data_IF_419619036991
#
_entry.id   IF_419619036991
#
_cell.length_a   1.000
_cell.length_b   1.000
_cell.length_c   1.000
_cell.angle_alpha   90.00
_cell.angle_beta   90.00
_cell.angle_gamma   90.00
#
_symmetry.space_group_name_H-M   'P 1'
#
loop_
_entity.id
_entity.type
_entity.pdbx_description
1 polymer ?
#
# COMPACT_ATOMS: atom_id res chain seq x y z
N UNK A 1 -14.41 -34.18 7.30
CA UNK A 1 -14.57 -33.12 7.31
C UNK A 1 -14.24 -32.47 5.41
N UNK A 2 -14.69 -32.23 5.12
CA UNK A 2 -14.21 -31.51 3.48
C UNK A 2 -13.57 -29.99 4.10
N UNK A 3 -12.66 -29.98 4.17
CA UNK A 3 -11.77 -28.02 4.45
C UNK A 3 -12.42 -27.62 3.40
N UNK A 4 -13.35 -26.96 3.48
CA UNK A 4 -13.94 -25.69 2.68
C UNK A 4 -12.52 -25.21 2.04
N UNK A 5 -11.94 -25.57 0.39
CA UNK A 5 -11.35 -24.41 0.28
C UNK A 5 -11.28 -23.40 -0.57
N UNK A 6 -10.88 -21.84 0.17
CA UNK A 6 -11.32 -21.24 -0.44
C UNK A 6 -10.50 -20.55 -1.58
N UNK A 7 -11.29 -20.39 -2.74
CA UNK A 7 -10.78 -19.61 -3.68
C UNK A 7 -10.10 -18.12 -3.84
N UNK A 8 -9.12 -18.26 -4.51
CA UNK A 8 -8.11 -16.68 -4.52
C UNK A 8 -7.88 -16.36 -6.05
N UNK A 9 -8.44 -15.24 -6.21
CA UNK A 9 -8.39 -13.88 -7.18
C UNK A 9 -6.56 -13.39 -7.38
N UNK A 10 -6.20 -14.24 -8.18
CA UNK A 10 -5.01 -12.73 -8.18
C UNK A 10 -5.42 -11.47 -8.87
N UNK A 11 -5.26 -10.12 -8.67
CA UNK A 11 -5.70 -8.96 -9.52
C UNK A 11 -3.92 -8.52 -9.43
N UNK A 12 -3.46 -8.07 -11.24
CA UNK A 12 -2.28 -8.00 -11.71
C UNK A 12 -2.94 -6.41 -12.38
N UNK A 13 -2.45 -5.18 -12.18
CA UNK A 13 -2.46 -4.72 -13.24
C UNK A 13 -0.98 -4.21 -13.84
N UNK A 14 -1.67 -4.37 -15.50
CA UNK A 14 0.00 -3.29 -16.05
C UNK A 14 -0.07 -2.57 -16.51
N UNK A 15 0.81 -1.97 -16.70
CA UNK A 15 1.35 -0.47 -17.85
C UNK A 15 2.57 -0.51 -18.12
N UNK A 16 3.07 -0.76 -19.44
CA UNK A 16 4.63 -0.84 -20.04
C UNK A 16 5.79 -1.32 -18.66
N UNK A 17 5.03 -3.08 -18.78
CA UNK A 17 5.93 -3.97 -18.03
C UNK A 17 6.42 -4.91 -18.80
N UNK A 18 6.89 -4.77 -20.09
CA UNK A 18 7.13 -5.81 -20.70
C UNK A 18 8.18 -6.69 -20.21
N UNK A 19 9.50 -5.88 -19.76
CA UNK A 19 10.89 -6.53 -19.43
C UNK A 19 10.57 -7.56 -17.81
N UNK A 20 9.70 -7.68 -16.82
CA UNK A 20 9.44 -8.32 -15.88
C UNK A 20 8.34 -9.33 -16.27
N UNK A 21 7.24 -8.67 -16.59
CA UNK A 21 5.95 -9.34 -16.31
C UNK A 21 6.29 -11.07 -16.65
N UNK A 22 7.02 -11.74 -17.43
CA UNK A 22 7.08 -13.25 -17.45
C UNK A 22 7.60 -13.40 -16.15
N UNK A 23 8.22 -13.51 -15.49
CA UNK A 23 8.95 -13.45 -14.27
C UNK A 23 8.28 -13.61 -13.10
N UNK A 24 6.79 -12.45 -13.53
CA UNK A 24 6.17 -12.50 -12.07
C UNK A 24 5.03 -13.34 -12.57
N UNK A 25 4.10 -13.17 -13.69
CA UNK A 25 3.24 -14.19 -13.75
C UNK A 25 3.77 -15.26 -13.78
N UNK A 26 4.86 -16.02 -14.28
CA UNK A 26 5.57 -17.39 -14.04
C UNK A 26 5.78 -17.76 -11.75
N UNK A 27 5.73 -16.58 -11.13
CA UNK A 27 6.02 -16.84 -9.60
C UNK A 27 4.99 -17.38 -9.40
N UNK A 28 3.93 -16.15 -10.04
CA UNK A 28 2.35 -16.77 -9.68
C UNK A 28 1.87 -18.07 -10.39
N UNK A 29 1.68 -18.31 -11.36
CA UNK A 29 1.37 -20.00 -11.68
C UNK A 29 2.13 -20.87 -10.97
N UNK A 30 3.34 -20.61 -10.57
CA UNK A 30 3.63 -21.37 -9.38
C UNK A 30 3.64 -21.93 -7.78
N UNK A 31 3.06 -20.87 -7.39
CA UNK A 31 2.25 -21.34 -6.28
C UNK A 31 1.85 -22.26 -6.18
N UNK A 32 1.96 -22.67 -4.60
CA UNK A 32 1.74 -23.96 -4.01
C UNK A 32 0.56 -24.29 -3.40
N UNK A 33 -0.30 -22.85 -2.61
CA UNK A 33 -1.83 -22.42 -3.11
C UNK A 33 -2.73 -22.53 -4.52
N UNK A 34 -3.04 -23.15 -4.72
CA UNK A 34 -3.88 -22.90 -6.59
C UNK A 34 -4.69 -21.69 -6.60
N UNK A 35 -4.27 -20.88 -7.70
CA UNK A 35 -4.76 -19.44 -8.31
C UNK A 35 -5.80 -20.29 -8.59
N UNK A 36 -7.71 -19.82 -8.67
CA UNK A 36 -8.38 -19.75 -8.98
C UNK A 36 -8.65 -18.90 -10.23
N UNK A 37 -8.50 -17.80 -10.06
CA UNK A 37 -8.53 -16.80 -11.52
C UNK A 37 -7.09 -15.85 -11.57
N UNK A 38 -6.28 -15.68 -12.47
CA UNK A 38 -5.68 -14.41 -12.66
C UNK A 38 -6.27 -12.82 -13.68
N UNK A 39 -6.08 -11.69 -12.65
CA UNK A 39 -7.14 -10.94 -13.70
C UNK A 39 -5.92 -9.69 -14.13
N UNK A 40 -6.07 -9.84 -14.89
CA UNK A 40 -5.09 -8.60 -15.54
C UNK A 40 -5.65 -7.99 -16.32
N UNK A 41 -5.47 -6.60 -15.34
CA UNK A 41 -5.94 -5.58 -16.27
C UNK A 41 -4.90 -4.01 -16.87
N UNK A 42 -4.86 -4.53 -18.25
CA UNK A 42 -3.66 -3.38 -18.66
C UNK A 42 -4.26 -2.21 -19.07
N UNK A 43 -3.59 -1.20 -18.50
CA UNK A 43 -3.63 0.53 -18.58
C UNK A 43 -3.24 0.87 -20.35
N UNK A 44 -3.57 -0.09 -20.84
CA UNK A 44 -3.41 0.86 -22.19
C UNK A 44 -1.94 0.94 -22.35
N UNK A 45 -0.88 -0.09 -22.04
CA UNK A 45 0.13 -0.28 -22.37
C UNK A 45 0.58 0.08 -24.19
N UNK A 46 2.09 0.89 -24.15
CA UNK A 46 2.52 0.98 -25.26
C UNK A 46 3.29 -0.10 -25.85
N UNK A 47 4.08 -0.53 -24.97
CA UNK A 47 5.21 -2.39 -25.44
C UNK A 47 4.37 -3.21 -25.70
N UNK A 48 5.57 -3.85 -25.66
CA UNK A 48 4.85 -5.42 -25.69
C UNK A 48 4.06 -6.39 -24.77
N UNK A 49 3.92 -5.24 -23.36
CA UNK A 49 2.95 -5.81 -22.42
C UNK A 49 1.80 -6.37 -22.41
N UNK A 50 1.16 -6.08 -23.17
CA UNK A 50 -0.64 -6.65 -23.71
C UNK A 50 -0.50 -7.91 -24.38
N UNK A 51 0.59 -8.17 -25.29
CA UNK A 51 0.86 -9.02 -26.37
C UNK A 51 1.32 -10.27 -25.41
N UNK A 52 2.21 -9.99 -24.03
CA UNK A 52 2.57 -11.09 -23.55
C UNK A 52 1.42 -11.41 -22.34
N UNK A 53 0.92 -10.85 -21.84
CA UNK A 53 -0.70 -11.11 -21.38
C UNK A 53 -1.47 -11.65 -22.04
N UNK A 54 -1.79 -11.85 -23.39
CA UNK A 54 -2.92 -12.16 -24.48
C UNK A 54 -1.88 -13.98 -24.64
N UNK A 55 -0.61 -13.65 -24.56
CA UNK A 55 -0.01 -15.20 -24.78
C UNK A 55 -0.78 -15.87 -23.50
N UNK A 56 0.00 -15.47 -22.12
CA UNK A 56 -0.34 -16.20 -21.20
C UNK A 56 -1.84 -16.43 -20.94
N UNK A 57 -2.73 -15.35 -21.43
CA UNK A 57 -4.08 -16.04 -21.42
C UNK A 57 -4.91 -16.84 -22.16
N UNK A 58 -3.67 -17.19 -23.47
CA UNK A 58 -3.96 -18.26 -24.10
C UNK A 58 -3.27 -19.57 -24.50
N UNK A 59 -2.88 -19.60 -22.88
CA UNK A 59 -2.02 -21.00 -22.16
C UNK A 59 -2.71 -21.66 -21.22
N UNK A 60 -3.34 -20.42 -20.58
CA UNK A 60 -3.86 -21.00 -19.00
C UNK A 60 -5.41 -19.97 -18.85
N UNK A 61 -6.36 -21.16 -18.38
CA UNK A 61 -8.00 -21.12 -19.07
C UNK A 61 -8.19 -20.32 -17.59
N UNK A 62 -7.46 -20.21 -16.63
CA UNK A 62 -7.33 -19.18 -15.45
C UNK A 62 -7.07 -17.87 -15.54
N UNK A 63 -6.60 -17.63 -16.45
CA UNK A 63 -6.32 -16.00 -16.90
C UNK A 63 -7.60 -15.72 -17.97
N UNK A 64 -7.53 -14.17 -17.17
CA UNK A 64 -8.30 -13.45 -18.16
C UNK A 64 -8.07 -11.90 -17.61
N UNK A 65 -7.40 -11.25 -19.14
CA UNK A 65 -6.91 -10.12 -19.71
C UNK A 65 -8.17 -9.19 -20.27
N UNK A 66 -8.23 -7.77 -19.59
CA UNK A 66 -8.29 -6.72 -19.67
C UNK A 66 -7.65 -5.42 -20.26
N UNK A 67 -8.60 -4.95 -21.33
CA UNK A 67 -7.67 -3.59 -21.32
C UNK A 67 -8.35 -2.45 -21.44
N UNK A 68 -7.99 -1.43 -20.92
CA UNK A 68 -8.78 0.07 -20.58
C UNK A 68 -8.84 0.75 -21.80
N UNK A 69 -9.61 1.62 -22.19
CA UNK A 69 -9.82 2.13 -23.60
C UNK A 69 -8.79 3.50 -23.20
N UNK A 70 -8.56 3.89 -21.75
CA UNK A 70 -7.48 4.60 -22.02
C UNK A 70 -6.82 4.76 -20.59
N UNK A 71 -5.66 5.50 -19.98
CA UNK A 71 -5.00 5.11 -18.70
C UNK A 71 -5.77 5.62 -18.29
N UNK A 72 -6.00 5.25 -16.80
CA UNK A 72 -6.58 5.55 -16.04
C UNK A 72 -5.53 5.35 -14.40
N UNK A 73 -3.94 5.08 -14.86
CA UNK A 73 -3.45 5.35 -13.92
C UNK A 73 -3.94 4.47 -12.75
N UNK A 74 -2.92 4.13 -12.08
CA UNK A 74 -2.86 2.72 -11.10
C UNK A 74 -4.13 2.50 -9.85
N UNK A 75 -4.42 3.54 -9.30
CA UNK A 75 -5.68 3.50 -8.70
C UNK A 75 -7.05 3.55 -8.87
N UNK A 76 -7.12 3.39 -10.16
CA UNK A 76 -8.84 3.61 -10.69
C UNK A 76 -8.58 2.18 -10.98
N UNK A 77 -7.32 1.58 -11.82
CA UNK A 77 -6.85 0.60 -12.71
C UNK A 77 -6.96 -0.79 -11.57
N UNK A 78 -6.69 -0.93 -10.48
CA UNK A 78 -6.75 -1.96 -9.18
C UNK A 78 -8.27 -1.81 -8.90
N UNK A 79 -8.69 -0.57 -8.66
CA UNK A 79 -10.06 -0.83 -8.31
C UNK A 79 -10.83 -1.44 -9.20
N UNK A 80 -10.76 -1.08 -10.84
CA UNK A 80 -11.58 -1.37 -11.52
C UNK A 80 -11.37 -3.08 -11.57
N UNK A 81 -10.33 -3.46 -11.44
CA UNK A 81 -9.37 -4.88 -11.87
C UNK A 81 -10.28 -5.65 -10.58
N UNK A 82 -10.36 -5.23 -8.75
CA UNK A 82 -10.66 -5.94 -7.69
C UNK A 82 -12.29 -6.10 -7.93
N UNK A 83 -13.04 -5.30 -8.54
CA UNK A 83 -14.06 -5.73 -8.79
C UNK A 83 -14.34 -6.85 -9.91
N UNK A 84 -13.83 -7.15 -10.85
CA UNK A 84 -14.15 -8.28 -11.71
C UNK A 84 -13.97 -9.74 -10.61
N UNK A 85 -13.25 -9.79 -9.56
CA UNK A 85 -12.61 -10.90 -8.87
C UNK A 85 -14.13 -11.59 -8.13
N UNK A 86 -13.86 -13.05 -8.94
CA UNK A 86 -15.29 -13.71 -8.47
C UNK A 86 -14.59 -14.68 -6.60
N UNK A 87 -13.08 -14.92 -6.91
CA UNK A 87 -12.51 -15.92 -5.62
C UNK A 87 -12.79 -15.30 -4.19
N UNK A 88 -12.99 -15.95 -3.38
CA UNK A 88 -13.34 -15.65 -1.66
C UNK A 88 -12.26 -14.44 -1.41
N UNK A 89 -10.76 -15.06 -1.34
CA UNK A 89 -9.71 -13.96 -1.50
C UNK A 89 -9.69 -13.09 -2.86
N UNK A 90 -8.94 -11.86 -2.30
CA UNK A 90 -8.14 -10.91 -3.37
C UNK A 90 -7.05 -10.81 -3.51
N UNK A 91 -6.27 -11.42 -4.42
CA UNK A 91 -4.46 -10.67 -3.90
C UNK A 91 -3.85 -10.29 -4.82
N UNK A 92 -3.65 -9.13 -4.23
CA UNK A 92 -2.34 -7.83 -5.38
C UNK A 92 -1.30 -8.06 -5.72
N UNK A 93 -1.00 -7.92 -7.09
CA UNK A 93 0.02 -8.33 -7.97
C UNK A 93 0.30 -6.96 -8.61
N UNK A 94 2.00 -6.50 -8.18
CA UNK A 94 2.35 -5.13 -9.04
C UNK A 94 2.71 -6.47 -10.95
N UNK A 95 3.28 -5.78 -11.36
CA UNK A 95 3.63 -6.57 -12.96
C UNK A 95 5.35 -6.97 -12.61
N UNK A 96 5.68 -6.01 -11.78
CA UNK A 96 7.44 -6.42 -11.79
C UNK A 96 8.25 -6.86 -10.44
N UNK A 97 6.98 -7.62 -9.69
CA UNK A 97 8.01 -8.64 -8.53
C UNK A 97 8.42 -9.67 -9.12
N UNK A 98 8.71 -10.41 -7.59
CA UNK A 98 8.41 -12.19 -7.42
C UNK A 98 7.83 -12.35 -6.53
N UNK A 99 6.52 -13.51 -6.59
CA UNK A 99 6.00 -13.89 -5.24
C UNK A 99 6.92 -14.88 -5.01
N UNK A 100 7.45 -15.56 -3.50
CA UNK A 100 7.28 -16.57 -3.33
C UNK A 100 6.86 -17.69 -3.09
N UNK A 101 7.11 -19.31 -3.34
CA UNK A 101 5.68 -20.06 -3.68
C UNK A 101 5.15 -20.52 -2.54
N UNK A 102 4.84 -19.99 -1.42
CA UNK A 102 4.27 -20.45 -0.30
C UNK A 102 3.54 -19.00 -0.01
N UNK A 103 3.60 -17.83 -0.86
CA UNK A 103 2.86 -16.62 -0.37
C UNK A 103 1.27 -16.68 0.10
N UNK A 104 0.43 -17.25 -1.02
CA UNK A 104 -0.95 -17.55 -0.80
C UNK A 104 -1.17 -18.08 0.03
N UNK A 105 -0.72 -19.31 0.46
CA UNK A 105 -0.69 -20.64 1.37
C UNK A 105 -0.65 -19.97 2.87
N UNK A 106 0.06 -19.57 3.24
CA UNK A 106 0.56 -18.76 4.55
C UNK A 106 -0.10 -17.57 4.73
N UNK A 107 -0.88 -16.57 3.60
CA UNK A 107 -1.68 -15.76 3.96
C UNK A 107 -3.19 -16.43 4.26
N UNK A 108 -3.42 -17.12 3.46
CA UNK A 108 -4.68 -18.02 3.74
C UNK A 108 -4.82 -18.63 5.41
N UNK A 109 -3.84 -18.78 5.33
CA UNK A 109 -3.90 -19.65 7.04
C UNK A 109 -3.63 -18.36 8.02
N UNK A 110 -3.52 -17.62 7.32
CA UNK A 110 -3.04 -16.11 8.77
C UNK A 110 -4.35 -15.69 8.92
N UNK A 111 -5.08 -15.13 7.74
CA UNK A 111 -6.53 -14.16 7.60
C UNK A 111 -7.38 -14.37 8.55
N UNK A 112 -7.47 -15.26 9.41
CA UNK A 112 -9.30 -15.57 9.76
C UNK A 112 -10.23 -14.60 9.27
N UNK A 113 -10.42 -13.40 10.40
CA UNK A 113 -11.79 -12.80 10.53
C UNK A 113 -11.16 -11.73 9.56
N UNK A 114 -10.03 -11.50 9.56
CA UNK A 114 -9.55 -10.23 9.27
C UNK A 114 -9.89 -9.76 7.71
N UNK A 115 -9.82 -8.42 7.46
CA UNK A 115 -10.29 -7.68 6.53
C UNK A 115 -8.79 -8.30 5.15
N UNK A 116 -7.79 -7.48 5.80
CA UNK A 116 -6.49 -8.20 5.35
C UNK A 116 -5.13 -8.36 6.02
N UNK A 117 -4.65 -9.67 4.97
CA UNK A 117 -3.26 -9.97 5.48
C UNK A 117 -2.42 -9.89 4.61
N UNK A 118 -1.53 -9.12 5.13
CA UNK A 118 -0.18 -8.88 4.25
C UNK A 118 1.05 -9.57 4.88
N UNK A 119 2.44 -9.41 4.24
CA UNK A 119 3.26 -9.79 4.52
C UNK A 119 4.59 -8.93 4.54
N UNK A 120 5.62 -9.58 5.31
CA UNK A 120 6.94 -8.50 5.30
C UNK A 120 7.47 -9.10 3.49
N UNK A 121 8.17 -8.40 3.17
CA UNK A 121 8.84 -8.59 1.64
C UNK A 121 10.37 -8.31 1.67
N UNK A 122 10.66 -8.66 0.96
CA UNK A 122 12.43 -8.28 0.74
C UNK A 122 12.23 -7.14 -0.57
N UNK A 123 13.37 -5.75 -0.42
CA UNK A 123 13.64 -4.64 -1.59
C UNK A 123 14.59 -4.70 -2.18
N UNK A 124 15.06 -4.55 -3.24
CA UNK A 124 16.46 -4.44 -3.67
C UNK A 124 16.13 -4.69 -5.48
N UNK A 125 17.43 -4.05 -5.97
CA UNK A 125 17.70 -4.14 -7.45
C UNK A 125 17.85 -5.68 -8.28
N UNK A 126 18.31 -6.53 -6.87
CA UNK A 126 18.73 -8.08 -6.85
C UNK A 126 18.22 -8.31 -5.68
N UNK A 127 18.05 -10.14 -5.58
CA UNK A 127 17.18 -10.47 -4.73
C UNK A 127 18.78 -10.71 -3.45
N UNK A 128 19.39 -11.13 -4.26
CA UNK A 128 20.36 -11.51 -3.00
C UNK A 128 21.24 -10.48 -2.30
N UNK A 129 21.23 -9.36 -3.07
CA UNK A 129 21.67 -7.84 -2.22
C UNK A 129 20.16 -7.29 -1.47
N UNK A 130 18.90 -7.67 -1.35
CA UNK A 130 17.50 -6.98 -1.04
C UNK A 130 17.69 -7.04 0.53
N UNK A 131 17.19 -6.18 0.90
CA UNK A 131 16.44 -5.79 2.24
C UNK A 131 15.30 -5.97 2.94
N UNK A 132 14.94 -6.83 3.92
CA UNK A 132 13.97 -6.87 4.46
C UNK A 132 13.18 -5.42 4.91
N UNK A 133 11.55 -5.26 4.32
CA UNK A 133 11.05 -4.59 4.34
C UNK A 133 9.77 -5.18 5.45
N UNK A 134 9.53 -4.49 6.62
CA UNK A 134 8.39 -5.01 7.86
C UNK A 134 7.70 -3.33 8.07
N UNK A 135 6.71 -3.17 7.45
CA UNK A 135 6.24 -1.84 7.99
C UNK A 135 5.43 -2.02 9.42
N UNK A 136 5.27 -0.73 9.93
CA UNK A 136 4.52 -0.86 11.01
C UNK A 136 2.78 -0.74 10.24
N UNK A 137 1.98 -1.35 11.51
CA UNK A 137 0.41 -2.15 10.57
C UNK A 137 -0.56 -1.68 11.65
N UNK A 138 0.01 -1.06 13.36
CA UNK A 138 -0.93 -0.50 14.01
C UNK A 138 -1.70 0.89 13.30
N UNK A 139 -3.04 0.77 13.99
CA UNK A 139 -3.89 1.95 13.29
C UNK A 139 -3.64 3.36 13.40
N UNK A 140 -2.59 3.58 14.82
CA UNK A 140 -2.10 4.80 14.82
C UNK A 140 -0.98 4.89 13.92
N UNK A 141 -0.08 3.87 13.66
CA UNK A 141 0.92 4.50 12.30
C UNK A 141 0.54 4.66 10.71
N UNK A 142 -0.50 3.84 10.69
CA UNK A 142 -1.27 4.04 9.54
C UNK A 142 -2.17 5.16 9.46
N UNK A 143 -2.11 5.83 10.39
CA UNK A 143 -2.78 7.37 10.31
C UNK A 143 -1.56 8.50 9.41
N UNK A 144 -0.01 8.06 9.35
CA UNK A 144 1.14 8.58 8.69
C UNK A 144 1.24 7.48 7.65
N UNK A 145 1.27 6.61 6.95
CA UNK A 145 1.78 5.80 6.20
C UNK A 145 0.88 4.29 6.11
N UNK A 146 0.75 4.01 4.93
CA UNK A 146 -0.03 2.69 4.02
C UNK A 146 1.40 1.66 3.68
N UNK A 147 1.12 0.64 3.59
CA UNK A 147 2.10 -0.42 3.39
C UNK A 147 1.68 -1.56 1.76
N UNK A 148 2.52 -1.49 0.83
CA UNK A 148 2.53 -1.93 -0.77
C UNK A 148 1.33 -2.57 -0.36
N UNK A 149 0.54 -2.31 -1.86
CA UNK A 149 -0.56 -3.24 -2.19
C UNK A 149 -0.11 -4.46 -2.35
N UNK A 150 1.07 -4.70 -3.18
CA UNK A 150 1.55 -6.24 -3.52
C UNK A 150 1.91 -6.95 -2.34
N UNK A 151 1.85 -6.94 -1.52
CA UNK A 151 1.54 -7.44 -0.03
C UNK A 151 0.96 -7.92 0.39
N UNK A 152 -0.22 -7.91 0.03
CA UNK A 152 -1.75 -7.48 0.56
C UNK A 152 -2.73 -8.85 0.34
N UNK A 153 -3.33 -9.96 0.79
CA UNK A 153 -4.42 -10.58 0.41
C UNK A 153 -5.74 -10.23 1.09
N UNK A 154 -6.94 -9.95 0.67
CA UNK A 154 -7.67 -9.14 1.20
C UNK A 154 -8.98 -9.71 0.81
N UNK A 155 -10.15 -9.60 1.48
CA UNK A 155 -11.69 -10.29 1.42
C UNK A 155 -12.03 -9.78 0.44
N UNK A 156 -12.82 -10.72 -0.50
CA UNK A 156 -13.71 -10.29 -1.44
C UNK A 156 -14.57 -9.15 -1.13
N UNK A 157 -15.40 -9.55 -0.10
CA UNK A 157 -16.46 -8.92 0.44
C UNK A 157 -15.90 -7.34 0.91
N UNK A 158 -14.91 -7.27 1.66
CA UNK A 158 -14.37 -5.91 2.04
C UNK A 158 -14.16 -5.17 0.91
N UNK A 159 -13.37 -5.81 -0.42
CA UNK A 159 -13.14 -4.95 -1.27
C UNK A 159 -13.42 -4.45 -2.48
N UNK A 160 -14.98 -5.64 -2.46
CA UNK A 160 -15.91 -4.54 -3.31
C UNK A 160 -16.91 -4.03 -3.36
N UNK A 161 -16.96 -3.39 -1.53
CA UNK A 161 -17.39 -2.19 -0.86
C UNK A 161 -16.93 -1.13 -1.78
N UNK A 162 -17.88 0.20 -2.32
CA UNK A 162 -17.28 1.36 -2.41
C UNK A 162 -16.85 1.86 -1.37
N UNK A 163 -17.21 2.01 -0.22
CA UNK A 163 -16.83 2.44 1.14
C UNK A 163 -15.28 1.82 1.23
N UNK A 164 -14.97 1.20 0.84
CA UNK A 164 -13.34 0.67 0.97
C UNK A 164 -12.42 1.46 0.24
N UNK A 165 -12.80 2.11 -0.99
CA UNK A 165 -11.68 3.31 -1.90
C UNK A 165 -12.09 4.33 -1.29
N UNK A 166 -11.18 5.29 -1.95
CA UNK A 166 -11.51 6.75 -1.85
C UNK A 166 -10.67 7.14 -3.11
N UNK A 167 -10.98 8.45 -3.57
CA UNK A 167 -9.71 8.73 -4.62
C UNK A 167 -9.49 9.85 -4.44
N UNK A 168 -8.96 10.33 -2.76
CA UNK A 168 -8.34 11.38 -2.44
C UNK A 168 -6.87 10.60 -1.64
N UNK A 169 -6.55 9.48 -1.58
CA UNK A 169 -4.75 8.69 -1.26
C UNK A 169 -5.07 8.02 -2.40
N UNK A 170 -3.32 6.68 -2.39
CA UNK A 170 -3.56 5.60 -2.76
C UNK A 170 -4.10 5.00 -2.36
N UNK A 171 -4.45 3.77 -2.98
CA UNK A 171 -5.60 2.84 -3.14
C UNK A 171 -5.37 1.86 -1.77
N UNK A 172 -3.82 1.56 -1.64
CA UNK A 172 -3.38 0.79 -0.68
C UNK A 172 -3.57 1.37 0.87
N UNK A 173 -2.73 2.42 0.67
CA UNK A 173 -3.74 3.45 2.02
C UNK A 173 -5.05 3.23 2.46
N UNK A 174 -5.47 3.60 1.26
CA UNK A 174 -6.77 3.52 1.53
C UNK A 174 -7.49 2.45 2.11
N UNK A 175 -7.56 1.23 1.55
CA UNK A 175 -7.60 -0.10 1.83
C UNK A 175 -7.28 -0.16 3.60
N UNK A 176 -5.88 -0.02 3.98
CA UNK A 176 -5.47 -0.20 4.92
C UNK A 176 -6.69 0.71 6.11
N UNK A 177 -6.86 2.04 5.82
CA UNK A 177 -7.50 2.56 6.87
C UNK A 177 -8.69 2.13 6.88
N UNK A 178 -9.63 1.87 5.82
CA UNK A 178 -10.58 0.77 5.65
C UNK A 178 -10.83 -0.22 6.64
N UNK A 179 -10.06 -0.91 6.14
CA UNK A 179 -9.67 -2.21 7.21
C UNK A 179 -9.83 -2.02 8.24
N UNK A 180 -9.13 -1.31 9.29
CA UNK A 180 -8.81 -0.70 10.34
C UNK A 180 -9.99 -0.30 10.74
N UNK A 181 -11.35 0.18 10.45
CA UNK A 181 -12.72 0.97 11.04
C UNK A 181 -13.44 -0.49 10.42
N UNK A 182 -13.10 -1.72 9.52
CA UNK A 182 -13.52 -3.07 9.74
C UNK A 182 -13.09 -3.94 10.92
N UNK A 183 -12.69 -5.07 10.16
CA UNK A 183 -12.25 -6.26 10.79
C UNK A 183 -10.43 -6.22 10.87
N UNK A 184 -10.02 -5.42 10.56
CA UNK A 184 -8.82 -4.90 11.04
C UNK A 184 -7.86 -6.02 9.75
N UNK A 185 -6.01 -6.26 10.18
CA UNK A 185 -5.19 -6.37 9.55
C UNK A 185 -4.68 -7.02 10.40
N UNK A 186 -4.34 -8.52 9.78
CA UNK A 186 -3.30 -9.36 10.24
C UNK A 186 -1.79 -9.49 9.50
N UNK A 187 -0.73 -9.86 9.94
CA UNK A 187 0.92 -9.76 9.45
C UNK A 187 1.18 -11.26 9.54
N UNK A 188 1.31 -11.93 8.47
CA UNK A 188 2.71 -12.68 8.07
C UNK A 188 4.31 -12.17 8.08
N UNK A 189 4.88 -12.44 9.36
CA UNK A 189 6.03 -11.97 9.92
C UNK A 189 7.50 -12.62 8.79
N UNK A 190 6.87 -12.70 7.80
CA UNK A 190 8.38 -13.75 6.88
C UNK A 190 7.86 -12.93 5.32
N UNK A 191 9.07 -12.61 4.52
CA UNK A 191 9.02 -11.93 3.28
C UNK A 191 8.79 -13.10 2.47
N UNK A 192 7.46 -12.65 1.90
CA UNK A 192 6.82 -13.73 1.08
C UNK A 192 6.82 -13.52 -0.76
N UNK A 193 7.08 -12.13 -0.85
CA UNK A 193 7.62 -11.66 -1.99
C UNK A 193 8.73 -10.57 -2.01
N UNK A 194 9.81 -10.49 -3.41
CA UNK A 194 10.46 -9.96 -3.71
C UNK A 194 10.05 -8.32 -4.61
N UNK A 195 9.90 -7.08 -3.90
CA UNK A 195 9.64 -6.12 -4.63
C UNK A 195 11.09 -5.23 -5.23
N UNK A 196 11.21 -5.54 -6.66
CA UNK A 196 12.01 -4.94 -7.63
C UNK A 196 11.99 -3.78 -7.20
N UNK A 197 13.40 -3.28 -7.04
CA UNK A 197 13.81 -1.53 -7.13
C UNK A 197 14.38 -2.04 -8.69
N UNK A 198 13.64 -0.99 -9.31
CA UNK A 198 14.06 -0.32 -10.94
C UNK A 198 13.95 1.25 -11.41
N UNK A 199 14.17 1.75 -11.86
CA UNK A 199 14.09 3.15 -12.76
C UNK A 199 13.41 3.16 -13.39
N UNK A 200 12.35 2.18 -13.23
CA UNK A 200 11.05 2.29 -14.68
C UNK A 200 9.90 2.34 -13.47
N UNK A 201 10.10 2.21 -12.46
CA UNK A 201 9.05 1.52 -11.16
C UNK A 201 7.89 2.84 -11.33
N UNK A 202 7.01 2.90 -10.94
CA UNK A 202 6.11 4.20 -10.73
C UNK A 202 6.19 4.73 -9.37
N UNK A 203 6.78 4.84 -8.50
CA UNK A 203 7.43 4.92 -7.24
C UNK A 203 8.81 5.64 -7.65
N UNK A 204 9.68 5.25 -8.53
CA UNK A 204 10.54 5.73 -9.22
C UNK A 204 10.20 7.11 -10.15
N UNK A 205 9.51 7.10 -10.90
CA UNK A 205 8.85 7.49 -11.83
C UNK A 205 8.20 8.92 -10.60
N UNK A 206 7.43 9.20 -10.12
CA UNK A 206 6.74 10.34 -8.91
C UNK A 206 7.97 10.59 -7.81
N UNK A 207 9.08 9.89 -7.77
CA UNK A 207 9.92 10.29 -6.89
C UNK A 207 10.83 11.67 -7.54
N UNK A 208 10.90 10.91 -9.28
CA UNK A 208 12.15 11.62 -9.88
C UNK A 208 11.18 12.99 -10.64
N UNK A 209 9.83 13.24 -10.49
CA UNK A 209 9.07 14.20 -10.67
C UNK A 209 8.66 14.91 -9.33
N UNK A 210 8.79 14.64 -8.33
CA UNK A 210 8.71 15.35 -6.94
C UNK A 210 10.39 16.36 -6.79
N UNK A 211 11.55 15.40 -6.82
CA UNK A 211 12.57 15.65 -6.13
C UNK A 211 13.56 15.89 -7.25
N UNK A 212 13.30 16.39 -8.48
CA UNK A 212 14.04 16.45 -9.48
C UNK A 212 15.88 16.18 -9.04
N UNK A 213 15.96 17.56 -7.97
CA UNK A 213 17.13 18.27 -7.94
C UNK A 213 17.78 17.42 -6.10
N UNK A 214 16.71 16.00 -5.72
CA UNK A 214 17.21 15.68 -4.60
C UNK A 214 19.22 15.05 -5.16
N UNK A 215 20.12 15.51 -4.03
CA UNK A 215 21.01 15.32 -4.16
C UNK A 215 21.06 13.85 -2.98
N UNK A 216 21.76 13.16 -3.36
CA UNK A 216 21.84 11.99 -2.00
C UNK A 216 22.09 12.88 -0.45
N UNK A 217 21.11 13.09 0.30
CA UNK A 217 21.46 13.13 1.95
C UNK A 217 21.75 14.67 2.35
N UNK A 218 20.43 15.21 2.92
CA UNK A 218 20.68 16.09 3.68
C UNK A 218 19.13 15.50 4.76
N UNK A 219 20.04 14.81 5.19
CA UNK A 219 19.28 14.38 6.90
C UNK A 219 18.70 15.65 8.07
N UNK A 220 18.94 17.04 7.30
CA UNK A 220 18.17 18.08 8.17
C UNK A 220 17.17 19.28 7.42
N UNK A 221 16.97 18.56 5.83
CA UNK A 221 16.02 19.29 5.35
C UNK A 221 14.26 19.11 5.38
N UNK A 222 14.19 18.12 6.17
CA UNK A 222 12.24 17.79 6.71
C UNK A 222 12.55 18.52 7.98
N UNK A 223 13.64 19.05 8.90
CA UNK A 223 13.85 19.94 10.35
C UNK A 223 14.20 21.21 9.40
N UNK A 224 14.39 21.42 9.09
CA UNK A 224 14.48 23.23 8.23
C UNK A 224 13.12 23.62 7.74
N UNK A 225 12.32 22.68 6.69
CA UNK A 225 11.24 23.21 5.82
C UNK A 225 10.26 22.69 6.97
N UNK A 226 9.79 21.53 7.85
CA UNK A 226 8.75 20.58 8.42
C UNK A 226 7.85 21.81 8.91
N UNK A 227 8.32 22.26 10.01
CA UNK A 227 6.78 23.48 10.10
C UNK A 227 5.76 23.95 9.24
N UNK A 228 6.96 24.47 8.18
CA UNK A 228 6.27 25.16 7.20
C UNK A 228 5.44 24.21 6.49
N UNK A 229 5.85 23.20 5.96
CA UNK A 229 5.42 21.89 5.60
C UNK A 229 4.10 20.74 6.23
N UNK A 230 3.97 21.11 6.89
CA UNK A 230 3.32 20.88 8.03
C UNK A 230 1.83 21.81 7.49
N UNK A 231 2.06 22.81 7.85
CA UNK A 231 0.95 24.23 7.78
C UNK A 231 0.45 23.80 6.15
N UNK A 232 1.53 23.38 5.71
CA UNK A 232 1.21 23.00 3.68
C UNK A 232 0.02 22.46 3.56
N UNK A 233 0.72 21.28 4.16
CA UNK A 233 -0.03 19.72 4.00
C UNK A 233 -1.39 19.85 4.57
N UNK A 234 -1.42 20.50 5.59
CA UNK A 234 -3.03 20.77 6.42
C UNK A 234 -3.95 21.53 5.73
N UNK A 235 -3.59 22.40 4.83
CA UNK A 235 -4.31 22.90 3.41
C UNK A 235 -4.86 22.82 2.52
N UNK A 236 -4.18 21.18 1.96
CA UNK A 236 -4.73 20.52 0.91
C UNK A 236 -5.98 19.43 1.25
N UNK A 237 -6.67 19.72 0.07
CA UNK A 237 -8.20 19.33 0.86
C UNK A 237 -8.04 17.41 0.64
N UNK A 238 -7.12 17.17 0.15
CA UNK A 238 -7.32 15.62 0.06
C UNK A 238 -6.94 15.23 1.72
N UNK A 239 -6.07 15.90 2.33
CA UNK A 239 -5.43 15.82 3.75
C UNK A 239 -6.93 15.81 4.56
N UNK A 240 -7.41 16.82 4.17
CA UNK A 240 -8.88 17.51 5.05
C UNK A 240 -9.59 16.20 4.88
N UNK A 241 -10.04 15.80 3.73
CA UNK A 241 -10.84 15.00 3.52
C UNK A 241 -10.03 13.37 4.06
N UNK A 242 -9.22 12.81 3.99
CA UNK A 242 -8.60 11.56 5.02
C UNK A 242 -9.02 11.80 6.08
N UNK A 243 -8.31 12.78 6.61
CA UNK A 243 -8.34 12.63 8.45
C UNK A 243 -10.01 13.36 8.94
N UNK A 244 -10.98 13.69 8.38
CA UNK A 244 -12.46 14.24 8.72
C UNK A 244 -13.29 12.76 8.57
N UNK A 245 -12.64 12.01 7.43
CA UNK A 245 -13.42 10.33 7.53
C UNK A 245 -13.03 9.38 8.02
N UNK A 246 -11.86 9.75 8.91
CA UNK A 246 -11.36 9.31 10.13
C UNK A 246 -11.35 9.15 10.78
N UNK A 247 -11.48 10.68 11.45
CA UNK A 247 -12.29 11.11 12.75
C UNK A 247 -13.76 10.98 12.45
N UNK A 248 -14.53 11.43 11.55
CA UNK A 248 -15.95 10.57 11.53
C UNK A 248 -16.18 8.87 11.84
N UNK A 249 -15.36 8.23 11.91
CA UNK A 249 -16.06 6.90 11.85
C UNK A 249 -14.86 6.60 12.86
N UNK A 250 -13.95 7.40 13.77
CA UNK A 250 -13.27 6.67 15.15
C UNK A 250 -13.87 7.29 16.58
N UNK A 251 -14.71 6.47 17.32
CA UNK A 251 -15.02 7.18 18.03
C UNK A 251 -14.00 6.87 19.76
N UNK A 252 -14.25 7.58 20.51
CA UNK A 252 -13.38 7.84 21.97
C UNK A 252 -13.34 6.40 22.66
N UNK A 253 -14.25 5.63 22.25
CA UNK A 253 -13.84 4.35 23.40
C UNK A 253 -13.03 3.72 22.84
N UNK A 254 -13.42 3.06 21.23
CA UNK A 254 -12.68 1.73 20.57
C UNK A 254 -11.44 2.64 19.60
N UNK A 255 -11.43 3.70 19.92
CA UNK A 255 -10.00 4.62 19.35
C UNK A 255 -9.79 5.99 19.97
N UNK A 256 -9.54 5.66 20.92
CA UNK A 256 -8.93 7.23 21.95
C UNK A 256 -8.04 7.88 21.15
N UNK A 257 -6.85 7.12 21.32
CA UNK A 257 -5.81 7.90 20.58
C UNK A 257 -5.86 8.10 18.82
N UNK A 258 -6.24 7.65 17.78
CA UNK A 258 -6.20 7.77 16.37
C UNK A 258 -7.72 9.03 16.44
N UNK A 259 -8.79 8.78 16.86
CA UNK A 259 -9.57 9.81 16.82
C UNK A 259 -8.88 11.19 17.96
N UNK A 260 -8.27 11.22 18.73
CA UNK A 260 -7.49 12.59 19.11
C UNK A 260 -6.61 12.88 18.17
N UNK A 261 -5.68 11.66 17.79
CA UNK A 261 -4.96 12.03 16.94
C UNK A 261 -5.19 12.88 15.63
N UNK A 262 -6.26 12.41 14.78
CA UNK A 262 -7.28 13.17 13.78
C UNK A 262 -7.79 14.21 13.69
N UNK A 263 -8.16 14.82 14.93
CA UNK A 263 -8.59 15.87 15.56
C UNK A 263 -7.35 17.15 15.32
N UNK A 264 -6.17 16.36 15.93
CA UNK A 264 -5.19 17.55 16.27
C UNK A 264 -4.06 17.53 14.62
N UNK A 265 -4.52 16.76 14.04
CA UNK A 265 -3.99 16.86 12.85
C UNK A 265 -5.18 17.66 11.59
N UNK A 266 -6.19 17.60 12.26
CA UNK A 266 -7.14 18.38 11.50
C UNK A 266 -7.33 20.01 11.66
N UNK A 267 -6.90 20.33 12.75
CA UNK A 267 -6.63 21.83 13.73
C UNK A 267 -5.78 22.73 12.52
N UNK A 268 -6.23 23.17 12.04
CA UNK A 268 -5.34 24.31 11.29
C UNK A 268 -4.73 25.26 11.44
N UNK A 269 -3.18 25.08 11.13
CA UNK A 269 -2.37 26.15 11.48
C UNK A 269 -2.30 26.45 13.41
N UNK A 270 -2.85 25.77 13.96
CA UNK A 270 -2.58 25.77 15.53
C UNK A 270 -1.34 24.44 16.10
N UNK A 271 -0.73 25.56 16.61
CA UNK A 271 0.63 25.52 16.98
C UNK A 271 0.45 24.65 18.10
N UNK A 272 -0.26 24.76 19.27
CA UNK A 272 -0.51 23.93 20.14
C UNK A 272 -1.02 22.76 19.74
N UNK A 273 -1.79 22.51 18.75
CA UNK A 273 -2.23 20.59 17.96
C UNK A 273 -0.79 20.26 17.64
N UNK A 274 0.05 20.78 16.86
CA UNK A 274 1.26 20.66 16.78
C UNK A 274 2.08 19.87 17.48
N UNK A 275 2.05 20.60 18.89
CA UNK A 275 3.24 20.55 19.54
C UNK A 275 2.36 19.12 20.59
N UNK A 276 0.99 18.94 20.75
CA UNK A 276 0.24 17.82 21.10
C UNK A 276 0.91 16.86 20.29
N UNK A 277 0.64 16.85 18.91
CA UNK A 277 0.87 16.01 17.70
C UNK A 277 2.31 14.96 18.04
N UNK A 278 3.55 15.89 18.02
CA UNK A 278 4.71 15.57 18.62
C UNK A 278 5.17 14.92 20.01
N UNK A 279 3.99 15.19 20.81
CA UNK A 279 4.11 14.12 21.87
C UNK A 279 3.61 13.00 21.96
N UNK A 280 2.54 12.99 20.95
CA UNK A 280 2.17 11.91 20.79
C UNK A 280 3.09 10.92 19.49
N UNK A 281 3.29 11.69 19.15
CA UNK A 281 4.45 10.83 18.73
C UNK A 281 5.80 10.32 18.90
N UNK A 282 6.48 11.08 19.49
CA UNK A 282 7.58 10.89 21.05
C UNK A 282 7.17 9.69 21.89
N UNK A 283 6.05 9.74 22.28
CA UNK A 283 5.17 8.67 23.57
C UNK A 283 4.97 6.97 22.12
N UNK A 284 4.68 7.38 20.98
CA UNK A 284 4.55 6.37 20.89
C UNK A 284 5.83 5.89 19.15
N UNK A 285 6.50 6.38 19.44
CA UNK A 285 8.21 6.89 18.06
C UNK A 285 8.38 4.95 17.79
N UNK A 286 8.06 3.95 18.98
CA UNK A 286 8.50 2.73 18.04
C UNK A 286 7.42 2.15 17.61
N UNK A 287 6.17 2.59 17.75
CA UNK A 287 5.39 1.60 17.05
C UNK A 287 4.78 2.22 15.65
N UNK A 288 5.09 4.09 15.41
CA UNK A 288 4.62 5.30 14.70
C UNK A 288 5.74 5.26 13.59
N UNK A 289 7.48 4.78 13.87
CA UNK A 289 8.15 5.57 13.42
C UNK A 289 8.69 4.42 11.84
N UNK A 290 8.26 4.76 10.22
CA UNK A 290 8.19 3.38 10.03
C UNK A 290 9.51 2.15 9.75
N UNK A 291 10.78 2.44 9.80
CA UNK A 291 11.69 2.34 10.23
C UNK A 291 11.83 1.90 11.52
N UNK A 292 11.72 0.98 11.77
CA UNK A 292 12.18 0.29 13.48
C UNK A 292 13.31 0.15 13.89
N UNK A 293 14.91 -0.28 12.65
CA UNK A 293 15.86 0.17 13.02
C UNK A 293 16.16 1.59 13.85
N UNK A 294 15.84 2.46 12.22
CA UNK A 294 15.83 4.42 12.99
C UNK A 294 14.97 4.58 13.73
N UNK A 295 14.21 3.76 14.09
CA UNK A 295 12.94 4.53 15.69
C UNK A 295 13.98 5.12 16.63
N UNK A 296 13.95 6.30 17.10
CA UNK A 296 14.25 6.81 18.48
C UNK A 296 13.39 8.12 18.52
N UNK A 297 13.96 8.44 19.71
CA UNK A 297 12.97 9.67 20.79
C UNK A 297 12.64 10.63 19.47
N UNK A 298 14.47 11.33 18.96
CA UNK A 298 14.24 12.89 18.33
C UNK A 298 13.85 12.62 17.31
N UNK A 299 13.47 11.34 16.34
CA UNK A 299 12.86 11.06 15.12
C UNK A 299 11.45 10.83 15.42
N UNK A 300 10.77 10.42 16.40
CA UNK A 300 9.51 10.46 17.05
C UNK A 300 9.11 11.81 17.42
N UNK A 301 9.63 12.35 18.01
CA UNK A 301 8.71 14.09 18.09
C UNK A 301 9.07 14.73 17.14
N UNK A 302 9.73 14.58 16.07
CA UNK A 302 9.99 14.99 14.86
C UNK A 302 9.04 14.69 13.51
N UNK A 303 8.82 13.53 13.59
CA UNK A 303 8.02 12.72 13.07
C UNK A 303 6.50 13.32 12.08
N UNK A 304 5.70 14.05 12.73
CA UNK A 304 4.95 14.85 11.75
C UNK A 304 5.61 15.77 10.55
N UNK A 305 7.29 16.37 11.32
CA UNK A 305 8.14 17.43 9.65
C UNK A 305 8.33 16.30 9.32
N UNK A 306 9.00 15.18 9.21
CA UNK A 306 9.26 14.13 8.44
C UNK A 306 8.16 13.58 7.28
N UNK A 307 7.09 13.53 8.37
CA UNK A 307 5.95 12.98 7.54
C UNK A 307 5.64 14.32 6.56
N UNK A 308 5.52 15.06 6.90
CA UNK A 308 4.92 16.65 6.22
C UNK A 308 5.85 16.64 4.77
N UNK A 309 6.84 16.99 5.19
CA UNK A 309 8.59 16.65 4.15
C UNK A 309 7.96 16.16 3.26
N UNK A 310 8.22 14.54 3.16
CA UNK A 310 8.06 13.72 2.22
C UNK A 310 6.29 13.87 1.53
N UNK A 311 5.69 14.28 2.27
CA UNK A 311 4.04 14.14 1.86
C UNK A 311 3.68 15.76 0.77
N UNK A 312 4.30 16.96 1.23
CA UNK A 312 3.97 17.97 0.68
C UNK A 312 3.91 18.26 -0.74
N UNK A 313 4.71 17.50 -1.30
CA UNK A 313 4.68 17.45 -2.71
C UNK A 313 3.65 16.18 -3.39
N UNK A 314 3.51 15.24 -2.82
CA UNK A 314 2.65 14.48 -3.13
C UNK A 314 1.26 15.08 -3.00
N UNK A 315 0.71 14.83 -3.92
CA UNK A 315 -1.26 15.01 -3.52
C UNK A 315 -1.91 14.16 -3.01
N UNK A 316 -1.69 14.47 -1.47
CA UNK A 316 -2.57 13.03 -0.71
C UNK A 316 -4.09 13.74 -1.36
#
# INVERSE_FOLDING_TARGET
METTRYTVSVVMCTYNGEKYLREQLDSILTQTYPIFEIIIQDDRSTDSTFEICREYESQHSNIRLYENKINLGFNHNFKSAAMKATGDFVAFSDQDDIWFPTKIEKQIAAIGEHDICFTTHLRGGKQEESHLVSPQYTFLSNLFQGFAGHTMLLRKEFIQQESSWTDYIIYDWALIISAHLGRGIIRVEEPLNWHRSHEDSAASELHRKFYPHEKENTNYEPLLHGPSNYFKLQRKENWKKLYQHIYDHTDKIKFPLEHKTCKLLLDEGKWTSLIRLCFICLKHYKTIYPDRERANKTRGVLYPFIFAYHNTNYDL
#
